data_IF_856256726954
#
_entry.id   IF_856256726954
#
_cell.length_a   1.000
_cell.length_b   1.000
_cell.length_c   1.000
_cell.angle_alpha   90.00
_cell.angle_beta   90.00
_cell.angle_gamma   90.00
#
_symmetry.space_group_name_H-M   'P 1'
#
loop_
_entity.id
_entity.type
_entity.pdbx_description
1 polymer ?
#
# COMPACT_ATOMS: atom_id res chain seq x y z
N UNK A 1 -20.60 -21.40 7.71
CA UNK A 1 -20.17 -21.23 8.50
C UNK A 1 -19.78 -19.86 9.23
N UNK A 2 -20.75 -19.33 10.14
CA UNK A 2 -20.41 -18.01 10.16
C UNK A 2 -19.29 -17.55 11.30
N UNK A 3 -18.80 -16.39 9.80
CA UNK A 3 -17.64 -15.63 10.88
C UNK A 3 -17.91 -14.40 10.99
N UNK A 4 -18.90 -14.27 12.24
CA UNK A 4 -19.19 -12.88 13.36
C UNK A 4 -18.87 -13.29 14.37
N UNK A 5 -17.28 -12.76 14.57
CA UNK A 5 -17.09 -12.78 16.25
C UNK A 5 -15.65 -12.34 15.87
N UNK A 6 -15.31 -11.02 16.08
CA UNK A 6 -14.38 -10.43 16.85
C UNK A 6 -14.80 -8.61 16.50
N UNK A 7 -15.23 -8.12 16.93
CA UNK A 7 -15.01 -6.67 17.67
C UNK A 7 -14.42 -6.73 19.16
N UNK A 8 -12.84 -6.64 18.86
CA UNK A 8 -12.14 -6.14 19.85
C UNK A 8 -10.47 -6.65 19.97
N UNK A 9 -9.85 -5.22 19.76
CA UNK A 9 -8.31 -5.21 19.62
C UNK A 9 -8.48 -4.27 18.09
N UNK A 10 -7.85 -3.20 18.67
CA UNK A 10 -7.29 -1.92 17.48
C UNK A 10 -6.66 -2.78 16.44
N UNK A 11 -6.70 -1.92 15.51
CA UNK A 11 -5.37 -3.01 14.69
C UNK A 11 -3.76 -2.10 15.15
N UNK A 12 -2.83 -4.05 15.34
CA UNK A 12 -1.91 -3.86 15.88
C UNK A 12 -0.62 -4.10 14.61
N UNK A 13 0.42 -3.51 15.16
CA UNK A 13 2.09 -3.86 14.10
C UNK A 13 2.46 -5.20 14.98
N UNK A 14 2.63 -5.87 14.49
CA UNK A 14 2.99 -5.86 12.65
C UNK A 14 1.20 -6.25 12.35
N UNK A 15 0.57 -5.95 11.47
CA UNK A 15 -0.89 -6.36 11.13
C UNK A 15 -0.53 -7.29 10.73
N UNK A 16 -1.63 -8.03 10.10
CA UNK A 16 -1.32 -9.39 9.32
C UNK A 16 -1.34 -9.67 7.99
N UNK A 17 -1.52 -8.13 7.58
CA UNK A 17 -1.41 -8.24 6.12
C UNK A 17 0.44 -8.04 5.75
N UNK A 18 0.71 -6.92 6.72
CA UNK A 18 2.21 -7.34 6.95
C UNK A 18 2.81 -8.43 7.02
N UNK A 19 2.69 -9.47 7.84
CA UNK A 19 2.99 -10.88 8.28
C UNK A 19 2.89 -11.99 6.68
N UNK A 20 1.49 -11.39 5.97
CA UNK A 20 1.18 -12.15 5.01
C UNK A 20 2.08 -11.67 3.85
N UNK A 21 2.32 -10.47 3.74
CA UNK A 21 3.62 -10.25 2.97
C UNK A 21 5.05 -10.23 3.63
N UNK A 22 5.29 -10.60 4.53
CA UNK A 22 6.95 -10.76 4.73
C UNK A 22 6.67 -12.69 4.55
N UNK A 23 5.61 -13.38 4.84
CA UNK A 23 5.85 -14.86 4.21
C UNK A 23 5.96 -14.86 2.71
N UNK A 24 4.81 -13.79 2.22
CA UNK A 24 4.80 -14.44 0.35
C UNK A 24 6.54 -13.65 0.09
N UNK A 25 6.78 -12.98 0.44
CA UNK A 25 8.47 -12.34 0.30
C UNK A 25 9.23 -13.97 0.35
N UNK A 26 9.12 -14.32 1.85
CA UNK A 26 9.90 -15.38 1.84
C UNK A 26 9.89 -16.75 0.79
N UNK A 27 8.41 -16.89 0.31
CA UNK A 27 8.24 -17.86 -0.47
C UNK A 27 8.98 -17.56 -2.06
N UNK A 28 8.67 -16.01 -2.28
CA UNK A 28 9.47 -15.79 -3.15
C UNK A 28 10.85 -15.81 -3.54
N UNK A 29 11.94 -16.33 -2.55
CA UNK A 29 12.67 -15.85 -2.09
C UNK A 29 13.35 -17.45 -2.31
N UNK A 30 12.64 -18.50 -2.65
CA UNK A 30 12.86 -19.71 -2.72
C UNK A 30 13.37 -20.38 -3.86
N UNK A 31 12.71 -18.95 -4.71
CA UNK A 31 13.05 -19.12 -6.86
C UNK A 31 14.37 -18.50 -7.08
N UNK A 32 14.93 -18.10 -6.03
CA UNK A 32 16.87 -17.57 -6.30
C UNK A 32 17.42 -18.57 -5.70
N UNK A 33 17.03 -19.70 -5.57
CA UNK A 33 17.60 -21.09 -4.53
C UNK A 33 18.92 -20.89 -5.59
N UNK A 34 19.86 -20.90 -4.83
CA UNK A 34 21.10 -21.37 -5.89
C UNK A 34 21.56 -20.49 -6.88
N UNK A 35 20.99 -19.62 -7.16
CA UNK A 35 21.57 -18.16 -7.67
C UNK A 35 22.48 -17.45 -7.22
N UNK A 36 23.97 -17.31 -7.74
CA UNK A 36 25.45 -16.69 -7.21
C UNK A 36 24.52 -14.59 -6.97
N UNK A 37 24.59 -14.52 -5.63
CA UNK A 37 24.74 -12.77 -5.36
C UNK A 37 24.98 -12.00 -6.02
N UNK A 38 26.12 -11.92 -6.79
CA UNK A 38 27.07 -10.94 -7.84
C UNK A 38 26.76 -11.40 -9.43
N UNK A 39 26.61 -12.78 -9.78
CA UNK A 39 26.47 -12.48 -11.18
C UNK A 39 25.67 -13.96 -11.16
N UNK A 40 24.30 -13.63 -12.30
CA UNK A 40 23.47 -14.85 -13.26
C UNK A 40 24.71 -15.48 -14.24
N UNK A 41 25.19 -16.82 -13.66
CA UNK A 41 26.32 -17.43 -15.21
C UNK A 41 25.09 -18.17 -16.17
N UNK A 42 23.94 -18.80 -16.38
CA UNK A 42 22.93 -19.30 -16.70
C UNK A 42 21.92 -18.55 -17.16
N UNK A 43 21.17 -18.85 -18.51
CA UNK A 43 19.48 -18.45 -18.59
C UNK A 43 18.64 -18.33 -17.82
N UNK A 44 18.75 -19.79 -17.14
CA UNK A 44 17.97 -19.96 -15.89
C UNK A 44 17.89 -19.15 -14.43
N UNK A 45 19.07 -18.86 -13.98
CA UNK A 45 19.67 -18.29 -13.21
C UNK A 45 18.92 -16.45 -13.57
N UNK A 46 18.59 -16.41 -14.80
CA UNK A 46 18.33 -14.88 -14.75
C UNK A 46 17.21 -14.69 -14.75
N UNK A 47 16.04 -15.75 -15.22
CA UNK A 47 15.02 -15.82 -15.46
C UNK A 47 14.55 -16.36 -13.76
N UNK A 48 15.16 -16.78 -13.11
CA UNK A 48 14.77 -16.79 -11.74
C UNK A 48 14.83 -15.44 -11.11
N UNK A 49 16.02 -15.16 -11.27
CA UNK A 49 15.88 -13.40 -10.80
C UNK A 49 14.69 -12.54 -11.34
N UNK A 50 14.20 -12.77 -12.48
CA UNK A 50 13.28 -11.80 -12.87
C UNK A 50 12.09 -12.50 -12.66
N UNK A 51 11.40 -13.61 -12.58
CA UNK A 51 10.94 -14.43 -11.60
C UNK A 51 10.39 -13.79 -9.94
N UNK A 52 11.15 -13.97 -9.52
CA UNK A 52 11.84 -13.18 -7.97
C UNK A 52 11.04 -11.88 -7.91
N UNK A 53 11.69 -10.33 -9.27
CA UNK A 53 11.09 -9.34 -9.20
C UNK A 53 10.03 -9.15 -9.10
N UNK A 54 9.08 -9.80 -10.33
CA UNK A 54 7.45 -9.65 -10.56
C UNK A 54 6.85 -10.43 -9.09
N UNK A 55 7.60 -11.66 -8.37
CA UNK A 55 6.50 -12.10 -7.06
C UNK A 55 6.62 -11.17 -6.13
N UNK A 56 7.92 -10.34 -6.04
CA UNK A 56 7.97 -9.35 -4.72
C UNK A 56 7.28 -8.25 -5.15
N UNK A 57 7.35 -7.98 -6.36
CA UNK A 57 6.24 -6.92 -6.74
C UNK A 57 4.82 -7.07 -6.50
N UNK A 58 3.98 -7.81 -7.53
CA UNK A 58 3.14 -8.84 -6.58
C UNK A 58 2.83 -8.68 -4.83
N UNK A 59 3.24 -9.38 -4.24
CA UNK A 59 3.69 -9.13 -2.97
C UNK A 59 3.24 -7.63 -2.34
N UNK A 60 4.01 -6.53 -3.10
CA UNK A 60 4.10 -5.17 -2.44
C UNK A 60 2.94 -4.39 -2.50
N UNK A 61 2.54 -5.01 -3.96
CA UNK A 61 1.11 -4.28 -4.61
C UNK A 61 -0.08 -4.91 -3.62
N UNK A 62 -0.42 -6.04 -3.56
CA UNK A 62 -1.43 -7.06 -2.49
C UNK A 62 -1.35 -6.53 -1.26
N UNK A 63 0.19 -6.04 -0.43
CA UNK A 63 0.12 -5.34 0.57
C UNK A 63 -0.24 -3.97 1.20
N UNK A 64 0.07 -3.06 -0.29
CA UNK A 64 -0.33 -1.90 0.07
C UNK A 64 -1.56 -1.85 -0.12
N UNK A 65 -2.64 -2.44 -1.02
CA UNK A 65 -4.31 -2.76 -1.49
C UNK A 65 -4.63 -2.64 -0.09
N UNK A 66 -4.37 -4.15 0.31
CA UNK A 66 -4.50 -4.68 2.09
C UNK A 66 -4.78 -3.78 2.86
N UNK A 67 -3.94 -3.07 3.12
CA UNK A 67 -3.26 -2.49 3.91
C UNK A 67 -4.23 -1.14 4.53
N UNK A 68 -4.27 -0.61 3.42
CA UNK A 68 -5.15 0.87 2.55
C UNK A 68 -6.69 0.10 2.75
N UNK A 69 -7.10 -0.49 2.20
CA UNK A 69 -8.66 -0.59 1.90
C UNK A 69 -8.99 -1.43 4.05
N UNK A 70 -7.99 -2.13 4.28
CA UNK A 70 -8.39 -2.59 5.97
C UNK A 70 -8.69 -1.37 6.34
N UNK A 71 -7.47 -0.29 6.84
CA UNK A 71 -7.45 0.84 7.12
C UNK A 71 -8.84 1.92 7.18
N UNK A 72 -9.12 2.19 5.74
CA UNK A 72 -10.20 2.47 5.89
C UNK A 72 -11.56 2.20 6.23
N UNK A 73 -11.67 0.75 5.85
CA UNK A 73 -13.07 0.09 6.22
C UNK A 73 -13.00 -0.31 8.18
N UNK A 74 -11.81 -0.04 8.51
CA UNK A 74 -11.65 -0.04 10.26
C UNK A 74 -12.09 1.53 10.62
N UNK A 75 -11.75 2.37 10.06
CA UNK A 75 -12.08 3.95 10.24
C UNK A 75 -13.47 4.46 9.86
N UNK A 76 -14.15 3.69 9.22
CA UNK A 76 -15.50 4.05 9.16
C UNK A 76 -16.27 2.89 9.92
N UNK A 77 -15.92 1.89 10.32
CA UNK A 77 -16.45 0.77 11.12
C UNK A 77 -16.17 1.91 12.49
N UNK A 78 -15.37 2.02 13.10
CA UNK A 78 -14.86 2.93 14.24
C UNK A 78 -16.25 4.13 14.41
N UNK A 79 -16.31 4.74 13.37
CA UNK A 79 -17.39 5.94 13.41
C UNK A 79 -18.80 5.52 13.38
N UNK A 80 -18.87 3.86 12.62
CA UNK A 80 -20.27 3.40 13.41
C UNK A 80 -20.54 3.10 14.18
N UNK A 81 -19.83 2.36 14.66
CA UNK A 81 -20.13 1.71 16.45
C UNK A 81 -19.95 2.42 17.34
N UNK A 82 -18.86 3.39 17.53
CA UNK A 82 -19.00 4.29 17.77
C UNK A 82 -19.35 5.72 18.08
N UNK A 83 -19.30 6.29 17.12
CA UNK A 83 -18.96 7.93 16.88
C UNK A 83 -17.38 8.29 16.60
N UNK A 84 -16.77 7.30 17.31
CA UNK A 84 -15.29 7.98 16.86
C UNK A 84 -15.27 8.07 15.71
N UNK A 85 -14.39 9.84 15.59
CA UNK A 85 -13.91 10.57 14.50
C UNK A 85 -12.26 10.38 14.60
N UNK A 86 -11.76 9.11 13.64
CA UNK A 86 -10.16 9.14 13.65
C UNK A 86 -9.05 9.94 12.68
N UNK A 87 -8.26 10.26 12.64
CA UNK A 87 -7.52 10.98 11.43
C UNK A 87 -8.04 10.37 10.13
N UNK A 88 -7.30 8.68 10.25
CA UNK A 88 -7.51 8.43 8.12
C UNK A 88 -9.60 8.79 8.05
N UNK A 89 -10.43 8.82 8.79
CA UNK A 89 -11.88 8.69 8.52
C UNK A 89 -11.84 10.08 7.70
N UNK A 90 -11.41 10.79 8.02
CA UNK A 90 -11.05 12.54 7.73
C UNK A 90 -10.26 12.41 6.50
N UNK A 91 -9.45 11.89 6.75
CA UNK A 91 -8.17 12.07 5.32
C UNK A 91 -9.07 10.99 4.31
N UNK A 92 -9.96 10.11 4.47
CA UNK A 92 -10.78 8.93 3.44
C UNK A 92 -11.79 10.29 2.47
N UNK A 93 -12.26 10.74 3.55
CA UNK A 93 -13.70 11.72 3.29
C UNK A 93 -12.56 12.64 2.09
N UNK A 94 -11.52 13.50 2.73
CA UNK A 94 -10.65 14.86 2.20
C UNK A 94 -10.02 14.55 0.65
N UNK A 95 -9.28 13.03 0.66
CA UNK A 95 -9.13 12.55 -0.27
C UNK A 95 -9.09 12.93 -1.64
N UNK A 96 -10.68 13.55 -1.96
CA UNK A 96 -11.10 14.28 -2.99
C UNK A 96 -11.95 15.42 -3.13
N UNK A 97 -11.94 15.99 -1.99
CA UNK A 97 -11.88 17.21 -1.26
C UNK A 97 -11.32 18.21 -1.46
N UNK A 98 -10.21 17.82 -1.32
CA UNK A 98 -9.24 18.94 -1.87
C UNK A 98 -8.48 18.82 -3.67
N UNK A 99 -8.89 18.04 -3.96
CA UNK A 99 -8.04 18.13 -5.40
C UNK A 99 -9.63 18.93 -6.49
N UNK A 100 -10.68 19.12 -6.25
CA UNK A 100 -11.90 19.62 -7.08
C UNK A 100 -12.39 20.85 -6.49
N UNK A 101 -11.71 21.30 -5.61
CA UNK A 101 -13.28 22.51 -4.85
C UNK A 101 -12.23 23.59 -5.02
N UNK A 102 -12.62 24.95 -5.18
CA UNK A 102 -12.00 26.23 -4.74
C UNK A 102 -12.11 26.62 -3.40
N UNK A 103 -10.86 27.38 -2.99
CA UNK A 103 -10.96 27.44 -1.26
C UNK A 103 -12.50 27.87 -0.87
N UNK A 104 -13.49 29.16 -1.60
CA UNK A 104 -14.46 28.92 -0.91
C UNK A 104 -15.67 27.94 -0.54
N UNK A 105 -15.56 27.00 -1.38
CA UNK A 105 -16.10 25.63 -1.32
C UNK A 105 -15.51 24.73 0.11
N UNK A 106 -14.18 24.76 -0.05
CA UNK A 106 -14.42 24.50 1.11
C UNK A 106 -14.48 24.67 2.61
N UNK A 107 -14.87 25.90 3.19
CA UNK A 107 -14.91 26.64 4.12
C UNK A 107 -16.77 26.53 4.49
N UNK A 108 -17.36 26.20 3.14
CA UNK A 108 -18.92 25.89 3.18
C UNK A 108 -18.93 24.22 3.33
N UNK A 109 -18.31 23.34 2.85
CA UNK A 109 -18.52 22.09 2.46
C UNK A 109 -17.62 21.17 3.80
N UNK A 110 -17.16 22.11 4.79
CA UNK A 110 -16.56 21.51 5.97
C UNK A 110 -17.95 21.61 7.16
N UNK A 111 -18.95 22.61 7.05
CA UNK A 111 -20.06 22.99 8.06
C UNK A 111 -21.06 21.81 7.89
N UNK A 112 -20.90 21.55 6.13
CA UNK A 112 -21.97 20.24 5.59
C UNK A 112 -21.79 18.88 5.80
N UNK A 113 -19.78 18.66 6.29
CA UNK A 113 -19.16 17.53 6.14
C UNK A 113 -19.69 16.90 7.93
N UNK A 114 -19.83 18.22 8.83
CA UNK A 114 -20.40 17.55 10.17
C UNK A 114 -21.54 16.87 10.31
N UNK A 115 -22.53 17.19 9.81
CA UNK A 115 -24.05 16.95 9.78
C UNK A 115 -24.25 15.81 9.09
N UNK A 116 -23.02 15.19 7.84
CA UNK A 116 -23.60 14.25 6.66
C UNK A 116 -22.30 13.47 6.79
N UNK A 117 -21.56 13.26 8.00
CA UNK A 117 -20.27 12.45 7.82
C UNK A 117 -20.71 10.99 7.42
N UNK A 118 -21.48 10.55 7.90
CA UNK A 118 -22.24 8.68 7.50
C UNK A 118 -22.39 9.03 5.83
N UNK A 119 -23.09 10.15 5.39
CA UNK A 119 -23.11 9.79 3.83
C UNK A 119 -20.93 10.06 2.78
N UNK A 120 -20.49 11.13 3.93
CA UNK A 120 -19.98 11.25 3.05
C UNK A 120 -18.77 9.83 2.89
N UNK A 121 -18.76 9.68 4.19
CA UNK A 121 -17.18 8.48 4.44
C UNK A 121 -18.18 6.87 3.85
N UNK A 122 -19.58 6.94 3.60
CA UNK A 122 -19.94 6.13 2.75
C UNK A 122 -19.62 5.76 1.20
N UNK A 123 -19.31 7.56 0.61
CA UNK A 123 -19.14 7.13 -0.53
C UNK A 123 -18.02 7.61 -1.11
N UNK A 124 -16.91 7.89 0.25
CA UNK A 124 -15.70 7.85 -0.29
C UNK A 124 -15.19 6.65 -0.08
N UNK A 125 -15.79 5.53 1.03
CA UNK A 125 -15.21 4.00 0.98
C UNK A 125 -15.53 3.39 -0.09
N UNK A 126 -16.92 3.71 -0.65
CA UNK A 126 -17.10 2.76 -2.15
C UNK A 126 -16.10 3.69 -3.06
N UNK A 127 -15.82 4.74 -3.19
CA UNK A 127 -15.12 5.22 -4.46
C UNK A 127 -13.37 4.61 -4.16
N UNK A 128 -12.87 4.73 -2.65
CA UNK A 128 -11.91 3.98 -2.57
C UNK A 128 -11.92 2.51 -3.03
N UNK A 129 -13.26 1.72 -2.73
CA UNK A 129 -12.81 0.41 -3.26
C UNK A 129 -12.70 0.57 -4.50
N UNK A 130 -13.00 0.94 -4.97
CA UNK A 130 -12.75 1.24 -6.81
C UNK A 130 -11.24 1.08 -7.24
N UNK A 131 -11.19 2.38 -6.73
CA UNK A 131 -9.30 2.49 -6.61
C UNK A 131 -8.49 1.45 -6.29
N UNK A 132 -8.96 0.28 -5.69
CA UNK A 132 -8.25 -0.29 -4.53
C UNK A 132 -8.10 -1.64 -5.55
N UNK A 133 -9.73 -1.69 -6.34
CA UNK A 133 -9.55 -2.82 -7.45
C UNK A 133 -9.11 -2.77 -8.56
N UNK A 134 -8.97 -1.40 -9.12
CA UNK A 134 -8.77 -1.00 -10.66
C UNK A 134 -6.78 -0.82 -10.29
N UNK A 135 -6.54 -0.69 -9.32
CA UNK A 135 -4.88 -0.44 -8.84
C UNK A 135 -3.93 -1.83 -9.66
N UNK A 136 -2.87 -1.51 -9.95
CA UNK A 136 -2.54 -2.31 -11.27
C UNK A 136 -0.55 -1.96 -10.76
N UNK A 137 -0.42 -1.52 -9.44
CA UNK A 137 1.63 -1.64 -9.91
C UNK A 137 1.41 -0.27 -7.80
N UNK A 138 2.83 -0.39 -7.94
CA UNK A 138 3.63 0.70 -6.91
C UNK A 138 4.05 1.70 -7.56
N UNK A 139 3.64 2.53 -8.40
CA UNK A 139 4.23 3.41 -8.82
C UNK A 139 3.92 4.85 -8.10
N UNK A 140 4.00 6.41 -8.47
CA UNK A 140 3.80 7.24 -7.47
C UNK A 140 2.55 7.35 -7.51
N UNK A 141 1.74 7.36 -8.60
CA UNK A 141 0.75 7.69 -9.12
C UNK A 141 -0.52 6.81 -8.15
N UNK A 142 0.21 5.39 -8.05
CA UNK A 142 -0.41 4.05 -7.39
C UNK A 142 -0.52 4.58 -5.82
N UNK A 143 0.63 5.03 -5.70
CA UNK A 143 1.14 4.96 -3.96
C UNK A 143 0.14 6.36 -3.34
N UNK A 144 0.35 7.31 -4.40
CA UNK A 144 -1.07 8.17 -3.89
C UNK A 144 -2.09 7.74 -3.81
N UNK A 145 -2.84 6.90 -4.83
CA UNK A 145 -4.01 6.65 -5.04
C UNK A 145 -4.63 5.51 -3.69
N UNK A 146 -3.38 4.89 -2.89
CA UNK A 146 -3.58 4.11 -1.89
C UNK A 146 -3.35 4.43 -1.04
N UNK A 147 -2.49 5.70 -0.45
CA UNK A 147 -2.16 5.95 1.00
C UNK A 147 -2.75 7.45 1.18
N UNK A 148 -2.65 8.18 0.07
CA UNK A 148 -3.51 9.47 0.89
C UNK A 148 -4.63 9.38 1.19
N UNK A 149 -5.63 8.90 1.04
CA UNK A 149 -7.45 7.88 1.96
C UNK A 149 -6.93 7.61 3.01
N UNK A 150 -5.75 7.01 3.60
CA UNK A 150 -5.68 6.62 4.89
C UNK A 150 -4.54 7.63 5.87
N UNK A 151 -4.77 8.65 5.19
CA UNK A 151 -4.04 10.17 5.51
C UNK A 151 -2.01 9.61 5.59
N UNK A 152 -1.88 9.46 5.09
CA UNK A 152 -0.18 8.76 4.54
C UNK A 152 0.22 9.35 3.23
N UNK A 153 0.86 10.71 3.30
CA UNK A 153 1.10 11.06 1.98
C UNK A 153 2.68 10.67 1.98
N UNK A 154 2.84 9.74 0.88
CA UNK A 154 4.13 9.18 0.41
C UNK A 154 5.40 9.82 0.03
N UNK A 155 5.21 11.18 -0.11
CA UNK A 155 6.07 12.14 -0.87
C UNK A 155 6.96 12.44 0.53
N UNK A 156 6.15 12.87 1.62
CA UNK A 156 6.04 13.67 2.82
C UNK A 156 6.64 12.88 3.52
N UNK A 157 5.88 11.20 3.53
CA UNK A 157 6.04 10.24 4.83
C UNK A 157 7.60 9.51 4.62
N UNK A 158 8.11 9.30 3.32
CA UNK A 158 9.36 8.59 3.03
C UNK A 158 9.68 8.38 1.39
N UNK A 159 9.84 9.97 1.37
CA UNK A 159 10.39 9.84 -0.56
C UNK A 159 11.47 8.70 -0.56
N UNK A 160 12.32 8.41 0.22
CA UNK A 160 13.32 7.61 -0.96
C UNK A 160 12.68 5.76 -1.11
N UNK A 161 11.59 5.73 -0.31
CA UNK A 161 10.68 4.05 -0.13
C UNK A 161 9.59 4.49 -1.40
N UNK A 162 9.38 5.59 -1.91
CA UNK A 162 8.25 6.43 -2.72
C UNK A 162 8.76 5.88 -3.83
N UNK A 163 10.14 6.29 -4.28
CA UNK A 163 11.21 6.75 -5.01
C UNK A 163 11.41 5.44 -5.53
N UNK A 164 12.13 4.35 -4.80
CA UNK A 164 12.31 2.79 -4.77
C UNK A 164 10.91 2.16 -5.03
N UNK A 165 9.88 2.06 -4.86
CA UNK A 165 8.78 1.42 -5.29
C UNK A 165 8.25 1.97 -6.67
N UNK A 166 8.33 3.01 -6.99
CA UNK A 166 8.57 3.85 -8.20
C UNK A 166 9.49 2.90 -9.08
N UNK A 167 10.74 2.68 -9.13
CA UNK A 167 11.75 2.17 -9.50
C UNK A 167 11.28 0.91 -9.62
N UNK A 168 10.56 -0.15 -8.62
CA UNK A 168 10.66 -1.49 -8.61
C UNK A 168 9.02 -1.72 -9.58
N UNK A 169 8.28 -0.73 -9.58
CA UNK A 169 6.98 -0.97 -10.77
C UNK A 169 7.33 -0.50 -11.85
N UNK A 170 8.61 0.16 -12.34
CA UNK A 170 9.01 0.15 -13.56
C UNK A 170 10.05 -0.81 -14.01
N UNK A 171 10.81 -1.38 -12.97
CA UNK A 171 11.26 -2.73 -12.96
C UNK A 171 11.08 -4.16 -13.73
N UNK A 172 9.64 -3.82 -13.32
CA UNK A 172 8.55 -5.29 -13.37
C UNK A 172 8.07 -5.30 -14.83
N UNK A 173 7.58 -3.59 -15.15
CA UNK A 173 6.66 -2.89 -16.55
C UNK A 173 8.30 -4.00 -17.65
N UNK A 174 9.73 -3.67 -17.47
CA UNK A 174 10.31 -4.11 -18.49
C UNK A 174 10.73 -5.38 -18.22
N UNK A 175 10.88 -5.79 -17.24
CA UNK A 175 11.05 -7.14 -17.33
C UNK A 175 9.63 -7.92 -18.24
N UNK A 176 8.58 -7.94 -17.51
CA UNK A 176 7.30 -8.53 -18.84
C UNK A 176 7.23 -8.28 -20.14
N UNK A 177 7.93 -6.77 -20.38
CA UNK A 177 7.92 -6.81 -22.10
C UNK A 177 8.88 -7.57 -22.46
N UNK A 178 10.13 -7.74 -21.69
CA UNK A 178 11.23 -7.68 -22.43
C UNK A 178 11.85 -9.12 -21.86
N UNK A 179 10.99 -10.16 -21.49
CA UNK A 179 11.28 -11.10 -20.96
C UNK A 179 12.32 -12.31 -21.60
N UNK A 180 12.95 -11.84 -23.31
CA UNK A 180 13.82 -12.84 -23.96
C UNK A 180 14.96 -12.01 -24.24
N UNK A 181 15.24 -10.26 -23.86
CA UNK A 181 15.99 -10.01 -24.29
C UNK A 181 16.66 -8.79 -23.24
N UNK A 182 16.24 -8.98 -21.97
CA UNK A 182 16.87 -8.45 -20.94
C UNK A 182 18.13 -9.12 -20.29
N UNK A 183 19.26 -9.11 -20.93
CA UNK A 183 20.73 -9.36 -20.67
C UNK A 183 21.99 -8.55 -19.96
N UNK A 184 20.64 -7.44 -18.79
CA UNK A 184 21.28 -6.28 -18.63
C UNK A 184 21.81 -7.21 -16.88
N UNK A 185 22.72 -6.66 -16.26
CA UNK A 185 23.36 -7.72 -15.00
C UNK A 185 22.58 -7.24 -13.95
N UNK A 186 21.26 -7.81 -13.71
CA UNK A 186 20.88 -7.71 -12.86
C UNK A 186 21.22 -8.82 -11.74
N UNK A 187 22.12 -8.48 -10.33
CA UNK A 187 22.44 -8.86 -9.95
C UNK A 187 21.62 -9.54 -8.63
N UNK A 188 21.65 -10.57 -8.03
CA UNK A 188 20.42 -10.99 -7.15
C UNK A 188 21.12 -10.09 -5.90
N UNK A 189 22.06 -9.56 -5.60
CA UNK A 189 22.75 -8.31 -4.76
C UNK A 189 21.68 -7.45 -4.47
N UNK A 190 21.67 -6.58 -5.92
CA UNK A 190 20.90 -5.59 -6.08
C UNK A 190 19.51 -5.53 -5.50
N UNK A 191 19.09 -6.84 -6.28
CA UNK A 191 17.26 -7.27 -6.05
C UNK A 191 17.12 -7.30 -4.71
N UNK A 192 17.99 -7.82 -3.71
CA UNK A 192 17.63 -8.45 -2.36
C UNK A 192 17.89 -7.13 -1.50
N UNK A 193 18.55 -6.02 -2.10
CA UNK A 193 19.08 -4.93 -1.67
C UNK A 193 17.87 -3.89 -1.49
N UNK A 194 17.40 -4.03 -2.44
CA UNK A 194 16.25 -3.09 -2.94
C UNK A 194 14.97 -3.64 -2.34
N UNK A 195 14.61 -5.39 -2.61
CA UNK A 195 13.53 -5.62 -1.58
C UNK A 195 13.84 -5.67 -0.36
N UNK A 196 14.78 -5.24 0.12
CA UNK A 196 14.96 -4.97 1.80
C UNK A 196 14.72 -3.82 2.30
N UNK A 197 15.47 -2.86 1.11
CA UNK A 197 14.88 -1.62 1.68
C UNK A 197 13.61 -1.25 2.11
N UNK A 198 12.86 -1.56 0.91
CA UNK A 198 11.22 -1.48 0.22
C UNK A 198 10.28 -2.53 1.99
N UNK A 199 10.84 -3.64 2.20
CA UNK A 199 9.88 -4.20 2.85
C UNK A 199 10.44 -3.60 4.71
N UNK A 200 11.82 -2.63 4.83
CA UNK A 200 11.98 -2.14 5.89
C UNK A 200 10.87 -0.39 6.08
N UNK A 201 10.42 0.03 5.02
CA UNK A 201 9.64 0.71 4.54
C UNK A 201 8.52 0.55 4.39
N UNK A 202 7.67 -0.35 4.35
CA UNK A 202 6.57 -0.84 4.19
C UNK A 202 6.33 -1.14 5.41
N UNK A 203 6.98 -1.67 6.14
CA UNK A 203 6.86 -1.72 7.88
C UNK A 203 6.72 -0.86 8.59
N UNK A 204 7.73 0.68 8.10
CA UNK A 204 7.10 1.90 9.05
C UNK A 204 5.65 2.55 8.08
N UNK A 205 5.10 2.15 7.05
CA UNK A 205 3.35 2.15 7.01
C UNK A 205 2.90 1.53 7.06
N UNK A 206 3.16 0.48 8.05
CA UNK A 206 2.86 -0.80 8.40
C UNK A 206 1.91 -0.02 10.29
N UNK A 207 3.34 0.60 10.55
CA UNK A 207 3.43 1.50 11.79
C UNK A 207 2.48 2.57 11.68
N UNK A 208 2.19 3.47 11.05
CA UNK A 208 1.78 4.30 10.86
C UNK A 208 0.20 4.38 10.78
N UNK A 209 0.21 3.19 9.71
CA UNK A 209 -0.93 3.16 9.00
C UNK A 209 -1.91 2.70 10.74
N UNK A 210 -1.55 2.04 11.68
CA UNK A 210 -2.29 2.03 12.99
C UNK A 210 -1.96 2.87 13.92
N UNK A 211 -0.98 3.53 13.94
CA UNK A 211 -1.00 5.35 14.55
C UNK A 211 -2.09 5.48 14.24
N UNK A 212 -2.45 6.25 13.02
CA UNK A 212 -3.62 7.03 12.16
C UNK A 212 -4.88 6.72 12.31
N UNK A 213 -5.35 5.44 12.49
CA UNK A 213 -6.26 4.43 12.88
C UNK A 213 -6.69 5.19 14.36
N UNK A 214 -5.61 4.87 15.06
CA UNK A 214 -5.84 4.76 16.39
C UNK A 214 -6.03 6.39 17.28
N UNK A 215 -5.04 7.31 15.97
CA UNK A 215 -5.47 8.95 16.52
C UNK A 215 -6.72 9.54 16.33
N UNK A 216 -7.57 9.61 17.23
CA UNK A 216 -8.80 9.97 17.64
C UNK A 216 -8.89 11.60 17.04
N UNK A 217 -9.78 12.29 16.37
CA UNK A 217 -10.11 13.52 16.53
C UNK A 217 -10.89 14.47 17.70
N UNK A 218 -10.74 15.20 18.17
CA UNK A 218 -11.39 15.94 19.64
C UNK A 218 -13.00 16.37 18.69
#
# INVERSE_FOLDING_TARGET
>A
MNWAAKIEGDMETPTQYFISFERALVDARLLVRGVPIEKSNTSLQHLKVQSFVLFAHAAMEEYLEAISWAVALDARKLFKDSGTICFSLVSLVASKLIGDLPEKAKKKLSQELVSNLDVFSDEALKRFRHVINENHGVTEDNQKALLLPIGIDPETFDLALMNDLHAFGGRRGSIAHSFMLIRNELTLSDVNQKVEAIEAGLKKIDEAACELLQRRMP
#
